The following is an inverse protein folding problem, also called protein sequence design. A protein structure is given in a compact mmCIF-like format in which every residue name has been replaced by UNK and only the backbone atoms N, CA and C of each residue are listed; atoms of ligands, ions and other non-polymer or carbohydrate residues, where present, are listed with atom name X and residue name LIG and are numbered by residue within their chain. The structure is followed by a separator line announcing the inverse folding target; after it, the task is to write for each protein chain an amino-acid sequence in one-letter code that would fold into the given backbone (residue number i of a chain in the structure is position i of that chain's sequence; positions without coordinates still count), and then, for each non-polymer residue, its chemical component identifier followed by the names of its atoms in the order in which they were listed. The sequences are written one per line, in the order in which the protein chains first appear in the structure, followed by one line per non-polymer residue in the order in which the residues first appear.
data_IF_102941395590
#
_entry.id   IF_102941395590
#
_cell.length_a   1.000
_cell.length_b   1.000
_cell.length_c   1.000
_cell.angle_alpha   90.00
_cell.angle_beta   90.00
_cell.angle_gamma   90.00
#
_symmetry.space_group_name_H-M   'P 1'
#
loop_
_entity.id
_entity.type
_entity.pdbx_description
1 polymer ?
#
# COMPACT_ATOMS: atom_id res chain seq x y z
N UNK A 1 13.42 -11.60 33.93
CA UNK A 1 12.81 -11.24 32.35
C UNK A 1 13.70 -10.43 31.22
N UNK A 2 13.67 -10.88 30.13
CA UNK A 2 14.70 -10.26 28.88
C UNK A 2 13.85 -9.09 28.36
N UNK A 3 13.99 -7.88 28.40
CA UNK A 3 13.83 -6.81 27.94
C UNK A 3 14.00 -6.17 26.90
N UNK A 4 13.23 -5.86 25.53
CA UNK A 4 13.62 -5.10 24.54
C UNK A 4 12.50 -4.15 24.03
N UNK A 5 13.29 -3.04 24.08
CA UNK A 5 12.56 -2.09 23.55
C UNK A 5 12.51 -1.23 22.78
N UNK A 6 11.58 -1.59 21.98
CA UNK A 6 12.31 -1.47 20.60
C UNK A 6 10.61 0.60 19.98
N UNK A 7 11.32 0.80 19.33
CA UNK A 7 10.15 2.37 18.87
C UNK A 7 9.13 2.04 18.21
N UNK A 8 8.04 2.32 19.01
CA UNK A 8 6.58 2.49 18.10
C UNK A 8 6.16 2.35 16.76
N UNK A 9 5.84 1.30 16.14
CA UNK A 9 5.82 0.92 15.04
C UNK A 9 4.78 -0.07 14.82
N UNK A 10 3.57 -0.03 13.92
CA UNK A 10 2.01 -0.82 13.56
C UNK A 10 3.17 -2.17 13.60
N UNK A 11 3.91 -2.51 13.23
CA UNK A 11 4.07 -4.01 13.02
C UNK A 11 4.62 -4.45 14.15
N UNK A 12 4.94 -3.77 15.46
CA UNK A 12 4.59 -4.34 16.82
C UNK A 12 3.24 -3.95 17.43
N UNK A 13 2.13 -2.86 17.00
CA UNK A 13 1.14 -3.29 17.62
C UNK A 13 0.29 -4.61 16.92
N UNK A 14 0.54 -4.86 15.83
CA UNK A 14 -0.07 -5.98 15.11
C UNK A 14 -0.11 -7.31 16.10
N UNK A 15 1.74 -7.56 16.27
CA UNK A 15 2.23 -8.63 16.87
C UNK A 15 1.76 -8.99 18.42
N UNK A 16 1.65 -7.30 19.11
CA UNK A 16 1.13 -7.35 20.20
C UNK A 16 -0.64 -7.68 20.48
N UNK A 17 -1.09 -7.41 19.67
CA UNK A 17 -2.56 -7.77 19.62
C UNK A 17 -2.77 -9.44 19.27
N UNK A 18 -1.59 -9.69 18.59
CA UNK A 18 -1.64 -11.36 18.08
C UNK A 18 -1.43 -12.43 19.61
N UNK A 19 0.00 -11.59 19.93
CA UNK A 19 0.34 -12.42 21.15
C UNK A 19 -0.52 -12.45 22.28
N UNK A 20 -1.36 -11.00 22.37
CA UNK A 20 -2.02 -10.76 23.81
C UNK A 20 -3.66 -12.13 23.44
N UNK A 21 -3.91 -12.91 22.56
CA UNK A 21 -5.03 -13.42 21.76
C UNK A 21 -4.30 -14.71 21.05
N UNK A 22 -3.49 -15.43 21.66
CA UNK A 22 -3.40 -17.13 21.10
C UNK A 22 -4.43 -17.36 20.42
N UNK A 23 -3.72 -18.45 19.61
CA UNK A 23 -4.84 -19.30 18.79
C UNK A 23 -6.17 -18.67 18.16
N UNK A 24 -6.28 -17.54 18.63
CA UNK A 24 -7.71 -16.39 17.98
C UNK A 24 -6.87 -15.94 16.37
N UNK A 25 -8.13 -15.72 15.31
CA UNK A 25 -7.92 -15.23 14.28
C UNK A 25 -7.93 -14.19 13.97
N UNK A 26 -7.67 -13.40 13.88
CA UNK A 26 -7.89 -11.83 13.74
C UNK A 26 -7.65 -11.54 11.86
N UNK A 27 -9.26 -10.80 11.74
CA UNK A 27 -9.46 -10.44 10.46
C UNK A 27 -8.28 -9.18 10.41
N UNK A 28 -7.51 -9.04 8.49
CA UNK A 28 -6.63 -7.97 8.90
C UNK A 28 -7.24 -6.39 8.78
N UNK A 29 -8.66 -6.32 8.91
CA UNK A 29 -9.63 -5.11 8.94
C UNK A 29 -9.45 -4.49 9.85
N UNK A 30 -9.42 -5.50 10.73
CA UNK A 30 -9.44 -5.34 12.50
C UNK A 30 -8.44 -4.92 13.17
N UNK A 31 -7.22 -5.56 12.67
CA UNK A 31 -5.63 -5.34 13.07
C UNK A 31 -5.29 -3.90 12.69
N UNK A 32 -5.61 -3.57 11.36
CA UNK A 32 -5.15 -2.37 10.79
C UNK A 32 -5.81 -1.24 11.89
N UNK A 33 -7.40 -1.50 11.95
CA UNK A 33 -8.10 -0.54 12.67
C UNK A 33 -8.97 0.56 11.77
N UNK A 34 -9.67 1.58 12.29
CA UNK A 34 -9.79 2.39 11.33
C UNK A 34 -9.01 3.64 10.51
N UNK A 35 -8.29 3.90 11.46
CA UNK A 35 -6.92 5.02 10.76
C UNK A 35 -6.62 4.78 9.96
N UNK A 36 -6.26 3.31 9.59
CA UNK A 36 -5.31 3.01 9.00
C UNK A 36 -5.88 2.62 7.36
N UNK A 37 -7.27 2.96 7.39
CA UNK A 37 -8.17 1.97 6.27
C UNK A 37 -8.15 3.07 5.06
N UNK A 38 -7.35 3.33 4.74
CA UNK A 38 -7.05 4.57 3.53
C UNK A 38 -5.95 5.26 3.21
N UNK A 39 -5.15 5.56 4.42
CA UNK A 39 -4.32 7.11 4.27
C UNK A 39 -2.67 6.36 3.46
N UNK A 40 -2.02 5.43 3.50
CA UNK A 40 -1.25 5.27 3.17
C UNK A 40 -1.33 5.01 1.29
N UNK A 41 -2.20 4.20 1.19
CA UNK A 41 -2.20 3.54 -0.21
C UNK A 41 -3.20 4.73 -0.74
N UNK A 42 -4.33 5.24 -0.17
CA UNK A 42 -5.03 6.57 -0.90
C UNK A 42 -4.18 7.58 -0.94
N UNK A 43 -3.07 8.05 -0.61
CA UNK A 43 -2.07 9.22 -0.43
C UNK A 43 -1.21 8.59 -1.53
N UNK A 44 -1.03 7.93 -1.96
CA UNK A 44 -0.06 7.06 -3.18
C UNK A 44 -0.77 7.07 -4.35
N UNK A 45 -2.21 6.52 -4.05
CA UNK A 45 -2.64 6.99 -5.51
C UNK A 45 -3.29 8.25 -5.68
N UNK A 46 -3.47 9.30 -4.67
CA UNK A 46 -3.62 10.70 -4.50
C UNK A 46 -2.39 11.37 -5.69
N UNK A 47 -1.16 10.77 -4.81
CA UNK A 47 0.23 11.00 -5.37
C UNK A 47 0.37 11.01 -6.86
N UNK A 48 -0.15 9.50 -7.28
CA UNK A 48 0.08 9.21 -8.44
C UNK A 48 -0.86 9.79 -9.47
N UNK A 49 -1.99 10.60 -8.81
CA UNK A 49 -3.20 10.99 -9.76
C UNK A 49 -2.40 12.23 -10.16
N UNK A 50 -2.40 13.15 -8.69
CA UNK A 50 -1.55 14.34 -9.16
C UNK A 50 -0.61 14.77 -9.95
N UNK A 51 0.21 13.86 -9.74
CA UNK A 51 1.67 13.49 -10.90
C UNK A 51 1.01 13.39 -12.28
N UNK A 52 0.02 12.38 -12.82
CA UNK A 52 -0.60 12.19 -14.16
C UNK A 52 -1.13 13.35 -14.45
N UNK A 53 -1.65 14.13 -13.36
CA UNK A 53 -2.38 15.15 -13.88
C UNK A 53 -1.63 16.28 -14.23
N UNK A 54 0.07 16.94 -13.35
CA UNK A 54 0.72 17.77 -13.48
C UNK A 54 1.18 17.49 -15.42
N UNK A 55 1.70 16.02 -15.27
CA UNK A 55 2.13 15.66 -16.70
C UNK A 55 1.13 16.15 -18.21
N UNK A 56 -0.28 15.79 -17.51
CA UNK A 56 -1.22 16.23 -18.53
C UNK A 56 -1.11 17.37 -18.84
N UNK A 57 -1.36 18.95 -17.66
CA UNK A 57 -0.88 19.99 -17.81
C UNK A 57 -0.11 20.00 -18.97
N UNK A 58 1.20 19.97 -18.61
CA UNK A 58 2.46 19.78 -19.13
C UNK A 58 2.48 19.71 -20.90
N UNK A 59 1.87 18.66 -21.07
CA UNK A 59 1.73 18.56 -22.20
C UNK A 59 0.61 18.86 -23.17
N UNK A 60 -0.19 19.87 -22.33
CA UNK A 60 -1.43 20.74 -22.85
C UNK A 60 -0.61 21.68 -23.48
N UNK A 61 0.24 22.39 -22.18
CA UNK A 61 0.80 23.84 -22.58
C UNK A 61 2.00 23.69 -23.71
N UNK A 62 2.72 22.65 -23.72
CA UNK A 62 3.52 22.24 -24.54
C UNK A 62 2.56 22.28 -26.39
N UNK A 63 1.52 21.70 -25.96
CA UNK A 63 0.70 21.69 -27.34
C UNK A 63 0.06 22.80 -28.03
N UNK A 64 -0.23 23.61 -27.22
CA UNK A 64 -0.64 25.40 -27.14
C UNK A 64 1.34 25.68 -27.92
N UNK A 65 1.82 25.82 -27.21
CA UNK A 65 3.14 26.15 -27.79
C UNK A 65 3.05 26.09 -29.56
N UNK A 66 3.15 25.04 -29.84
CA UNK A 66 3.51 24.11 -31.12
C UNK A 66 2.36 24.51 -32.09
N UNK A 67 1.46 24.77 -31.41
CA UNK A 67 0.02 25.19 -32.04
C UNK A 67 0.59 26.32 -32.80
N UNK A 68 1.15 27.39 -31.94
CA UNK A 68 1.50 28.64 -31.90
C UNK A 68 2.33 29.03 -33.04
N UNK A 69 3.06 27.72 -32.76
CA UNK A 69 4.51 27.66 -34.07
C UNK A 69 4.25 27.18 -35.60
N UNK A 70 3.37 26.21 -35.61
CA UNK A 70 2.41 25.56 -36.67
C UNK A 70 3.12 24.40 -36.49
N UNK A 71 4.14 23.96 -35.59
CA UNK A 71 4.91 22.50 -36.14
C UNK A 71 3.57 21.46 -36.00
N UNK A 72 3.18 21.17 -36.95
CA UNK A 72 2.28 19.69 -36.89
C UNK A 72 2.49 18.30 -36.86
N UNK A 73 3.36 18.18 -36.89
CA UNK A 73 4.56 16.93 -36.16
C UNK A 73 4.83 16.81 -35.15
N UNK A 74 4.97 18.14 -34.21
CA UNK A 74 4.97 17.98 -32.48
C UNK A 74 3.83 17.91 -32.32
N UNK A 75 2.46 18.59 -32.72
CA UNK A 75 0.84 18.48 -32.19
C UNK A 75 1.30 17.02 -32.56
N UNK A 76 0.99 16.35 -33.48
CA UNK A 76 0.60 15.13 -33.48
C UNK A 76 1.06 13.90 -32.58
N UNK A 77 1.99 14.08 -31.98
CA UNK A 77 3.27 13.36 -31.37
C UNK A 77 2.61 13.68 -29.45
N UNK A 78 2.47 14.82 -29.52
CA UNK A 78 1.99 15.23 -28.28
C UNK A 78 0.32 15.06 -27.77
N UNK A 79 -0.07 15.59 -29.15
CA UNK A 79 -2.35 14.68 -28.69
C UNK A 79 -1.84 12.83 -28.43
N UNK A 80 -1.62 12.29 -28.94
CA UNK A 80 -0.81 10.82 -28.62
C UNK A 80 -0.21 10.71 -27.51
N UNK A 81 0.57 11.50 -26.53
CA UNK A 81 1.09 11.27 -25.26
C UNK A 81 0.52 11.60 -24.31
N UNK A 82 -0.62 12.82 -24.90
CA UNK A 82 -1.84 13.35 -23.60
C UNK A 82 -2.91 12.46 -23.80
N UNK A 83 -3.26 11.28 -25.02
CA UNK A 83 -4.37 10.49 -24.98
C UNK A 83 -4.04 9.07 -24.09
N UNK A 84 -2.68 8.67 -24.45
CA UNK A 84 -1.96 7.40 -23.68
C UNK A 84 -1.99 7.80 -22.13
N UNK A 85 -1.62 9.36 -21.51
CA UNK A 85 -1.76 9.53 -20.30
C UNK A 85 -2.82 9.33 -20.08
N UNK A 86 -3.70 10.09 -20.15
CA UNK A 86 -5.44 9.52 -20.22
C UNK A 86 -6.03 8.48 -20.24
N UNK A 87 -5.73 7.30 -20.75
CA UNK A 87 -6.27 6.37 -21.00
C UNK A 87 -5.46 4.90 -19.68
N UNK A 88 -4.36 5.58 -19.25
CA UNK A 88 -3.57 5.20 -18.32
C UNK A 88 -4.59 5.69 -16.86
N UNK A 89 -4.61 6.85 -16.97
CA UNK A 89 -5.51 7.24 -15.65
C UNK A 89 -7.02 6.97 -15.74
N UNK A 90 -7.65 6.63 -16.79
CA UNK A 90 -9.14 5.87 -16.64
C UNK A 90 -8.80 4.53 -16.62
N UNK A 91 -8.01 3.67 -17.01
CA UNK A 91 -7.51 2.23 -17.05
C UNK A 91 -7.41 1.79 -15.46
N UNK A 92 -7.37 3.05 -14.79
CA UNK A 92 -6.28 2.63 -13.07
C UNK A 92 -7.32 3.46 -12.23
N UNK A 93 -8.79 3.46 -12.91
CA UNK A 93 -9.92 3.83 -12.46
C UNK A 93 -10.75 2.57 -12.39
N UNK A 94 -10.67 1.42 -12.33
CA UNK A 94 -11.50 0.51 -13.08
C UNK A 94 -13.07 0.83 -12.53
N UNK A 95 -14.16 0.65 -13.92
CA UNK A 95 -15.28 0.29 -14.19
C UNK A 95 -15.75 -0.52 -12.75
N UNK A 96 -17.09 -0.42 -11.68
CA UNK A 96 -17.37 -0.96 -10.64
C UNK A 96 -17.39 -0.70 -9.36
N UNK A 97 -17.26 0.90 -9.14
CA UNK A 97 -16.27 0.97 -8.27
C UNK A 97 -16.83 1.23 -6.64
N UNK A 98 -18.09 -0.11 -6.27
CA UNK A 98 -18.06 -0.70 -4.83
C UNK A 98 -17.57 -1.98 -4.30
N UNK A 99 -17.89 -2.96 -5.23
CA UNK A 99 -17.51 -4.26 -4.74
C UNK A 99 -15.58 -4.35 -5.07
N UNK A 100 -15.36 -3.51 -6.31
CA UNK A 100 -13.55 -3.57 -6.27
C UNK A 100 -13.13 -3.07 -5.55
N UNK A 101 -13.70 -1.75 -4.95
CA UNK A 101 -13.44 -0.83 -3.61
C UNK A 101 -12.93 -1.85 -2.02
N UNK A 102 -13.91 -2.36 -2.17
CA UNK A 102 -13.79 -3.32 -0.97
C UNK A 102 -13.05 -5.05 -0.93
N UNK A 103 -12.97 -5.29 -2.14
CA UNK A 103 -12.05 -6.61 -2.75
C UNK A 103 -11.07 -5.71 -2.00
N UNK A 104 -10.37 -4.88 -2.87
CA UNK A 104 -9.08 -4.37 -3.19
C UNK A 104 -8.31 -3.82 -1.52
N UNK A 105 -9.73 -3.36 -0.71
CA UNK A 105 -8.89 -2.92 0.69
C UNK A 105 -8.39 -3.91 1.22
N UNK A 106 -9.33 -5.02 1.29
CA UNK A 106 -8.72 -6.15 1.99
C UNK A 106 -7.34 -6.73 1.65
N UNK A 107 -7.00 -6.95 0.19
CA UNK A 107 -5.98 -7.22 -0.33
C UNK A 107 -5.08 -6.43 0.06
N UNK A 108 -4.94 -4.93 0.08
CA UNK A 108 -4.32 -3.75 0.36
C UNK A 108 -3.56 -3.94 1.93
N UNK A 109 -4.82 -4.19 2.59
CA UNK A 109 -4.52 -4.29 4.34
C UNK A 109 -3.72 -5.49 4.88
N UNK A 110 -4.37 -7.21 3.79
CA UNK A 110 -3.11 -8.01 4.39
C UNK A 110 -1.72 -8.04 3.63
N UNK A 111 -1.63 -7.06 2.36
CA UNK A 111 0.34 -6.99 2.25
C UNK A 111 0.83 -5.96 3.27
N UNK A 112 0.01 -5.26 3.40
CA UNK A 112 0.37 -4.17 4.79
C UNK A 112 1.21 -4.58 5.49
N UNK A 113 -0.31 -5.38 6.63
CA UNK A 113 0.09 -6.05 7.64
C UNK A 113 1.36 -7.03 7.67
N UNK A 114 1.00 -7.93 6.84
CA UNK A 114 2.20 -9.15 6.13
C UNK A 114 3.28 -8.34 6.16
N UNK A 115 3.41 -6.96 5.25
CA UNK A 115 5.52 -6.93 5.08
C UNK A 115 5.36 -6.41 6.99
N UNK A 116 4.45 -5.32 7.54
CA UNK A 116 4.82 -5.08 8.73
C UNK A 116 5.16 -5.64 10.06
N UNK A 117 4.54 -7.07 9.79
CA UNK A 117 4.34 -8.06 11.05
C UNK A 117 6.14 -8.73 10.56
N UNK A 118 6.32 -8.97 9.53
CA UNK A 118 7.93 -9.47 9.19
C UNK A 118 8.92 -8.21 8.96
N UNK A 119 8.57 -7.24 8.79
CA UNK A 119 9.85 -5.98 9.16
C UNK A 119 9.75 -5.94 10.61
N UNK A 120 9.09 -6.13 11.56
CA UNK A 120 9.01 -6.55 12.67
C UNK A 120 9.63 -7.04 13.34
N UNK A 121 9.73 -8.25 12.93
CA UNK A 121 10.12 -9.87 13.43
C UNK A 121 11.66 -9.80 12.90
N UNK A 122 11.70 -9.44 11.68
CA UNK A 122 13.25 -9.19 11.29
C UNK A 122 13.50 -7.63 12.23
N UNK A 123 13.57 -6.92 12.76
CA UNK A 123 14.06 -5.98 13.98
C UNK A 123 14.43 -6.68 15.08
N UNK A 124 13.08 -7.67 15.56
CA UNK A 124 13.20 -8.30 16.76
C UNK A 124 14.28 -9.44 17.02
N UNK A 125 14.72 -9.76 15.41
CA UNK A 125 15.46 -10.76 15.28
C UNK A 125 16.57 -10.15 15.44
N UNK A 126 17.67 -9.56 15.16
CA UNK A 126 18.42 -8.49 15.31
C UNK A 126 18.58 -8.34 16.92
N UNK A 127 17.83 -8.23 17.78
CA UNK A 127 18.18 -8.26 18.96
C UNK A 127 18.27 -9.65 19.81
N UNK A 128 17.37 -10.33 19.40
CA UNK A 128 16.91 -11.95 19.47
C UNK A 128 16.60 -12.72 18.93
N UNK A 129 18.00 -13.59 17.56
CA UNK A 129 17.47 -14.52 16.97
C UNK A 129 16.55 -15.59 17.29
N UNK A 130 16.60 -15.73 18.62
CA UNK A 130 16.03 -16.98 18.50
C UNK A 130 13.98 -16.69 19.23
N UNK A 131 13.97 -15.62 19.22
CA UNK A 131 12.73 -14.73 19.44
C UNK A 131 12.22 -14.84 17.91
N UNK A 132 13.00 -14.40 17.36
CA UNK A 132 12.90 -13.69 15.49
C UNK A 132 12.09 -15.49 14.97
N UNK A 133 13.25 -16.53 15.29
CA UNK A 133 12.89 -17.63 14.60
C UNK A 133 11.27 -18.23 14.74
N UNK A 134 11.06 -17.94 16.49
CA UNK A 134 10.06 -18.80 17.43
C UNK A 134 9.45 -17.74 16.55
N UNK A 135 9.16 -16.45 16.49
CA UNK A 135 7.67 -15.65 15.94
C UNK A 135 7.31 -16.14 14.40
N UNK A 136 8.57 -16.08 13.40
CA UNK A 136 8.42 -16.51 12.24
C UNK A 136 7.52 -17.73 12.31
N UNK A 137 8.00 -18.65 13.20
CA UNK A 137 7.43 -20.19 13.08
C UNK A 137 5.84 -20.38 13.94
N UNK A 138 5.66 -19.42 14.55
CA UNK A 138 4.32 -19.07 15.38
C UNK A 138 2.93 -18.15 15.07
N UNK A 139 3.49 -17.26 14.07
CA UNK A 139 2.73 -16.35 13.67
C UNK A 139 2.57 -16.44 12.09
N UNK A 140 0.69 -16.61 12.21
CA UNK A 140 0.42 -17.35 10.89
C UNK A 140 -0.31 -15.90 9.80
N UNK A 141 0.09 -15.52 8.75
CA UNK A 141 -0.29 -14.25 8.08
C UNK A 141 -1.23 -14.60 6.88
N UNK A 142 -2.26 -14.21 6.94
CA UNK A 142 -3.21 -14.26 6.05
C UNK A 142 -4.26 -13.30 5.98
N UNK A 143 -5.40 -13.13 5.08
CA UNK A 143 -6.79 -12.71 5.35
C UNK A 143 -7.15 -12.58 6.76
N UNK A 144 -6.38 -13.40 7.29
CA UNK A 144 -6.67 -13.83 8.82
C UNK A 144 -5.22 -14.02 9.43
N UNK A 145 -4.74 -13.33 10.59
CA UNK A 145 -3.55 -13.50 11.16
C UNK A 145 -3.93 -13.64 12.34
N UNK A 146 -3.14 -15.07 12.81
CA UNK A 146 -2.99 -15.80 14.09
C UNK A 146 -1.61 -16.00 14.86
N UNK A 147 -1.22 -15.82 15.71
CA UNK A 147 -0.32 -16.57 16.92
C UNK A 147 -0.75 -17.78 17.21
N UNK A 148 -0.17 -19.01 16.98
CA UNK A 148 0.31 -20.25 17.47
C UNK A 148 1.23 -20.60 18.22
N UNK A 149 1.40 -20.93 19.37
CA UNK A 149 2.68 -21.19 19.83
C UNK A 149 2.91 -22.63 19.94
N UNK A 150 4.03 -23.11 19.84
CA UNK A 150 3.94 -24.28 19.67
C UNK A 150 4.72 -24.71 21.02
#
# INVERSE_FOLDING_TARGET
AREIVVPLAKGFEYLSVLIAAPTREVHVSDLVGDDDRGDAGDVLDAQARAAYKARAEELREELEAARTANDLGRIDRLTGELEAVTDELLAGTGLGGRTRKAGSRVERARVNVQRRIKDAIRRLATEDAALGRYLEATIKTGTFCSFVPV
#
